data_IF_423634379102
#
_entry.id   IF_423634379102
#
_cell.length_a   1.000
_cell.length_b   1.000
_cell.length_c   1.000
_cell.angle_alpha   90.00
_cell.angle_beta   90.00
_cell.angle_gamma   90.00
#
_symmetry.space_group_name_H-M   'P 1'
#
loop_
_entity.id
_entity.type
_entity.pdbx_description
1 polymer ?
#
# COMPACT_ATOMS: atom_id res chain seq x y z
N UNK A 1 13.46 8.47 7.67
CA UNK A 1 11.95 7.56 8.50
C UNK A 1 12.03 6.24 7.97
N UNK A 2 12.18 5.69 9.07
CA UNK A 2 11.55 3.91 9.33
C UNK A 2 10.49 3.65 9.43
N UNK A 3 10.02 2.23 9.08
CA UNK A 3 8.75 1.98 9.32
C UNK A 3 8.96 0.62 9.82
N UNK A 4 10.34 0.44 10.31
CA UNK A 4 10.82 -0.80 10.84
C UNK A 4 9.67 -1.04 12.57
N UNK A 5 9.25 -2.23 12.71
CA UNK A 5 8.41 -2.42 13.18
C UNK A 5 6.59 -1.80 13.98
N UNK A 6 6.83 -1.09 12.33
CA UNK A 6 5.06 -0.66 12.08
C UNK A 6 4.01 -1.30 12.31
N UNK A 7 3.32 -1.76 12.91
CA UNK A 7 1.93 -2.53 13.71
C UNK A 7 0.50 -1.65 13.91
N UNK A 8 -0.53 -2.64 13.15
CA UNK A 8 -1.65 -2.06 13.75
C UNK A 8 -2.94 -3.19 13.97
N UNK A 9 -3.79 -2.70 14.83
CA UNK A 9 -4.66 -4.01 14.80
C UNK A 9 -6.09 -3.57 15.15
N UNK A 10 -6.87 -4.10 14.38
CA UNK A 10 -8.49 -3.73 14.66
C UNK A 10 -9.10 -5.03 14.95
N UNK A 11 -10.84 -4.58 15.06
CA UNK A 11 -11.15 -6.39 14.51
C UNK A 11 -11.49 -6.71 13.34
N UNK A 12 -11.05 -5.81 12.30
CA UNK A 12 -10.89 -5.95 11.24
C UNK A 12 -9.79 -6.39 10.26
N UNK A 13 -8.85 -6.04 10.64
CA UNK A 13 -7.32 -6.05 9.71
C UNK A 13 -6.50 -6.05 11.03
N UNK A 14 -4.95 -6.39 10.37
CA UNK A 14 -3.98 -6.63 11.56
C UNK A 14 -3.02 -6.08 10.14
N UNK A 15 -2.03 -5.31 10.60
CA UNK A 15 -1.02 -4.75 9.53
C UNK A 15 0.30 -5.12 10.55
N UNK A 16 1.22 -6.22 9.40
CA UNK A 16 2.54 -6.15 10.06
C UNK A 16 3.63 -6.03 9.19
N UNK A 17 4.50 -4.80 9.55
CA UNK A 17 5.48 -4.20 8.33
C UNK A 17 6.45 -5.00 8.63
N UNK A 18 7.37 -5.02 7.87
CA UNK A 18 8.49 -5.39 8.18
C UNK A 18 9.58 -4.39 7.02
N UNK A 19 10.96 -4.26 7.69
CA UNK A 19 11.96 -3.49 6.75
C UNK A 19 13.43 -4.15 7.22
N UNK A 20 13.62 -5.17 6.49
CA UNK A 20 14.85 -6.34 6.19
C UNK A 20 15.79 -5.40 6.45
N UNK A 21 16.28 -4.55 5.26
CA UNK A 21 17.24 -4.06 4.91
C UNK A 21 17.21 -2.42 5.26
N UNK A 22 18.35 -1.85 5.62
CA UNK A 22 18.51 -0.41 5.98
C UNK A 22 19.13 0.15 4.27
N UNK A 23 19.42 1.26 4.41
CA UNK A 23 19.94 2.25 3.39
C UNK A 23 21.23 1.37 2.82
N UNK A 24 21.83 1.04 3.56
CA UNK A 24 23.78 0.91 3.35
C UNK A 24 23.51 -0.49 3.10
N UNK A 25 22.45 -1.61 3.46
CA UNK A 25 22.48 -3.10 2.88
C UNK A 25 22.43 -4.27 3.95
N UNK A 26 22.64 -3.26 5.45
CA UNK A 26 22.52 -4.42 6.48
C UNK A 26 21.13 -4.67 6.97
N UNK A 27 21.36 -5.62 7.52
CA UNK A 27 19.99 -6.46 7.45
C UNK A 27 19.66 -5.59 9.40
N UNK A 28 18.24 -5.35 9.26
CA UNK A 28 17.82 -4.43 10.53
C UNK A 28 16.56 -5.41 11.05
N UNK A 29 16.16 -6.36 10.75
CA UNK A 29 14.87 -7.18 10.78
C UNK A 29 15.19 -8.48 9.96
N UNK A 30 14.80 -9.74 11.23
CA UNK A 30 14.14 -10.78 10.12
C UNK A 30 12.64 -11.10 10.34
N UNK A 31 12.16 -11.80 9.04
CA UNK A 31 10.45 -12.86 8.59
C UNK A 31 10.48 -13.42 10.24
N UNK A 32 9.50 -13.59 10.82
CA UNK A 32 8.72 -14.94 11.22
C UNK A 32 9.21 -16.05 10.76
N UNK A 33 9.05 -16.97 11.20
CA UNK A 33 9.08 -18.33 10.89
C UNK A 33 8.06 -18.79 9.74
N UNK A 34 6.48 -18.18 9.77
CA UNK A 34 5.14 -18.34 9.65
C UNK A 34 5.65 -17.57 8.33
N UNK A 35 5.93 -16.13 8.35
CA UNK A 35 6.05 -15.02 6.93
C UNK A 35 7.03 -15.48 6.02
N UNK A 36 8.14 -16.10 6.73
CA UNK A 36 9.54 -16.65 5.86
C UNK A 36 8.56 -17.29 5.15
N UNK A 37 7.76 -18.07 5.41
CA UNK A 37 7.41 -19.41 4.90
C UNK A 37 6.35 -18.68 3.29
N UNK A 38 5.50 -18.15 3.67
CA UNK A 38 4.26 -17.13 2.93
C UNK A 38 5.38 -15.76 2.16
N UNK A 39 6.51 -15.74 2.30
CA UNK A 39 6.89 -14.95 1.58
C UNK A 39 8.08 -16.45 0.62
N UNK A 40 8.42 -16.92 0.54
CA UNK A 40 8.88 -18.31 -0.11
C UNK A 40 7.93 -18.47 -1.06
N UNK A 41 6.74 -19.03 -0.84
CA UNK A 41 5.41 -19.31 -1.45
C UNK A 41 4.86 -18.67 -2.57
N UNK A 42 5.19 -17.42 -2.11
CA UNK A 42 4.43 -16.16 -3.01
C UNK A 42 5.42 -15.85 -3.64
N UNK A 43 7.11 -16.42 -3.78
CA UNK A 43 8.37 -16.27 -4.55
C UNK A 43 8.08 -14.24 -4.35
N UNK A 44 8.25 -14.05 -3.04
CA UNK A 44 8.49 -12.19 -2.45
C UNK A 44 10.33 -12.41 -2.19
N UNK A 45 10.52 -11.71 -3.79
CA UNK A 45 12.14 -11.30 -3.55
C UNK A 45 12.53 -9.54 -3.62
N UNK A 46 13.06 -8.85 -2.96
CA UNK A 46 13.09 -7.64 -2.47
C UNK A 46 11.82 -6.60 -2.47
N UNK A 47 11.96 -4.75 -2.13
CA UNK A 47 10.98 -4.47 -1.24
C UNK A 47 10.03 -3.38 -2.62
N UNK A 48 8.90 -2.82 -2.62
CA UNK A 48 8.01 -3.18 -1.81
C UNK A 48 7.04 -4.14 -2.57
N UNK A 49 6.57 -5.13 -1.50
CA UNK A 49 5.42 -6.11 -1.92
C UNK A 49 4.33 -6.26 -0.40
N UNK A 50 3.24 -6.19 -1.15
CA UNK A 50 2.18 -6.54 0.01
C UNK A 50 1.42 -7.72 0.02
N UNK A 51 1.09 -8.71 0.91
CA UNK A 51 0.26 -9.46 0.97
C UNK A 51 -0.76 -9.63 1.56
N UNK A 52 -2.14 -10.18 1.08
CA UNK A 52 -3.38 -9.90 1.58
C UNK A 52 -4.36 -10.89 2.68
N UNK A 53 -3.49 -11.88 2.79
CA UNK A 53 -3.69 -13.21 3.22
C UNK A 53 -4.04 -14.33 2.17
N UNK A 54 -4.36 -13.71 1.18
CA UNK A 54 -4.56 -15.27 -0.02
C UNK A 54 -4.07 -14.47 -1.14
N UNK A 55 -3.45 -13.11 -1.35
CA UNK A 55 -2.76 -13.06 -2.59
C UNK A 55 -1.70 -12.31 -2.33
N UNK A 56 -0.89 -11.93 -2.99
CA UNK A 56 0.02 -11.02 -2.84
C UNK A 56 -0.13 -9.78 -4.40
N UNK A 57 0.45 -8.66 -3.71
CA UNK A 57 0.26 -7.80 -4.99
C UNK A 57 2.19 -6.77 -4.81
N UNK A 58 2.39 -6.77 -6.17
CA UNK A 58 3.45 -5.48 -6.16
C UNK A 58 2.91 -4.66 -5.81
N UNK A 59 3.74 -3.60 -5.05
CA UNK A 59 3.32 -2.17 -5.25
C UNK A 59 2.43 -1.44 -6.18
N UNK A 60 1.35 -1.19 -6.43
CA UNK A 60 0.52 -0.52 -7.09
C UNK A 60 0.34 0.93 -7.30
N UNK A 61 0.87 1.41 -5.89
CA UNK A 61 0.98 2.38 -5.20
C UNK A 61 2.68 3.05 -5.79
N UNK A 62 3.65 2.33 -5.98
CA UNK A 62 4.74 3.11 -6.74
C UNK A 62 4.68 3.12 -8.60
N UNK A 63 3.70 2.67 -8.66
CA UNK A 63 3.99 2.70 -10.35
C UNK A 63 3.61 4.04 -10.93
N UNK A 64 2.68 4.86 -10.60
CA UNK A 64 2.34 6.20 -11.09
C UNK A 64 3.89 6.76 -10.04
N UNK A 65 4.79 6.74 -9.20
CA UNK A 65 5.76 7.31 -8.66
C UNK A 65 6.87 6.87 -9.53
N UNK A 66 7.37 5.65 -10.30
CA UNK A 66 8.28 5.27 -11.25
C UNK A 66 7.95 5.06 -12.10
N UNK A 67 6.87 4.81 -12.86
CA UNK A 67 6.88 5.16 -14.31
C UNK A 67 5.96 6.38 -14.90
N UNK A 68 4.99 7.15 -13.68
CA UNK A 68 4.13 8.25 -14.28
C UNK A 68 5.37 9.79 -13.78
N UNK A 69 6.05 9.44 -13.62
CA UNK A 69 7.12 10.83 -13.41
C UNK A 69 6.85 12.12 -12.23
N UNK A 70 5.48 11.65 -11.75
CA UNK A 70 4.52 12.61 -10.62
C UNK A 70 5.32 13.21 -9.26
N UNK A 71 6.72 12.57 -9.42
CA UNK A 71 7.18 12.60 -7.97
C UNK A 71 8.94 13.01 -8.21
N UNK A 72 9.41 12.40 -9.21
CA UNK A 72 10.65 12.85 -9.54
C UNK A 72 11.01 14.06 -9.21
N UNK A 73 12.04 14.77 -8.51
CA UNK A 73 12.65 16.57 -8.20
C UNK A 73 11.24 17.23 -7.64
N UNK A 74 10.30 17.00 -7.00
CA UNK A 74 9.32 17.20 -5.88
C UNK A 74 9.96 16.58 -4.86
N UNK A 75 9.38 17.96 -3.62
CA UNK A 75 9.57 17.66 -2.33
C UNK A 75 7.98 16.69 -1.91
N UNK A 76 7.60 16.72 -1.03
CA UNK A 76 6.90 15.96 0.18
C UNK A 76 5.97 16.84 -0.05
N UNK A 77 5.96 18.53 0.24
CA UNK A 77 5.67 19.38 0.68
C UNK A 77 4.68 20.30 -0.61
N UNK A 78 5.36 19.74 -1.71
CA UNK A 78 5.36 20.10 -3.00
C UNK A 78 3.70 19.00 -4.06
N UNK A 79 4.17 18.16 -3.15
CA UNK A 79 3.54 17.03 -3.61
C UNK A 79 1.96 17.00 -2.81
N UNK A 80 1.76 17.83 -1.49
CA UNK A 80 1.05 17.67 -0.24
C UNK A 80 0.22 18.99 -0.71
N UNK A 81 0.73 19.92 -1.83
CA UNK A 81 -0.08 20.89 -1.87
C UNK A 81 -0.66 20.69 -3.11
N UNK A 82 -0.24 19.93 -4.06
CA UNK A 82 -0.91 19.21 -5.14
C UNK A 82 -2.11 18.38 -5.09
N UNK A 83 -2.14 17.91 -3.63
CA UNK A 83 -3.30 16.92 -3.05
C UNK A 83 -4.65 17.86 -2.39
N UNK A 84 -4.44 19.53 -2.10
CA UNK A 84 -4.99 20.12 -1.95
C UNK A 84 -6.15 20.20 -3.66
N UNK A 85 -5.79 19.94 -4.84
CA UNK A 85 -6.32 20.33 -5.51
C UNK A 85 -6.75 18.77 -6.28
N UNK A 86 -7.96 18.20 -6.11
CA UNK A 86 -8.04 16.84 -6.53
C UNK A 86 -7.94 16.83 -7.92
N UNK A 87 -8.25 17.32 -8.74
CA UNK A 87 -8.15 17.49 -10.46
C UNK A 87 -6.64 17.54 -10.81
N UNK A 88 -5.75 17.81 -9.93
CA UNK A 88 -4.03 17.74 -10.46
C UNK A 88 -4.17 16.15 -10.65
N UNK A 89 -2.82 16.12 -11.78
CA UNK A 89 -2.81 14.97 -12.13
C UNK A 89 -2.38 13.70 -10.73
N UNK A 90 -1.05 14.79 -9.62
CA UNK A 90 -0.64 13.64 -8.91
C UNK A 90 -1.91 13.28 -7.83
N UNK A 91 -3.18 14.31 -7.81
CA UNK A 91 -3.71 14.38 -7.06
C UNK A 91 -4.62 12.93 -6.95
N UNK A 92 -5.05 12.78 -8.28
CA UNK A 92 -6.06 11.78 -9.21
C UNK A 92 -5.15 9.95 -9.29
N UNK A 93 -3.96 10.50 -9.42
CA UNK A 93 -2.79 9.14 -9.05
C UNK A 93 -2.86 9.03 -7.68
N UNK A 94 -2.48 9.37 -6.51
CA UNK A 94 -2.38 9.57 -5.45
C UNK A 94 -4.00 8.53 -4.88
N UNK A 95 -4.61 9.56 -4.83
CA UNK A 95 -6.02 9.38 -4.38
C UNK A 95 -6.77 7.73 -5.22
N UNK A 96 -6.84 8.07 -6.38
CA UNK A 96 -7.01 6.90 -7.52
C UNK A 96 -6.56 5.65 -6.48
N UNK A 97 -4.82 5.42 -6.48
CA UNK A 97 -4.21 3.84 -5.92
C UNK A 97 -4.88 3.86 -4.08
N UNK A 98 -5.01 4.90 -3.65
CA UNK A 98 -5.10 4.89 -1.89
C UNK A 98 -6.85 4.07 -2.17
N UNK A 99 -7.79 4.92 -2.81
CA UNK A 99 -8.63 3.74 -2.94
C UNK A 99 -8.93 2.81 -3.67
N UNK A 100 -7.91 2.36 -4.26
CA UNK A 100 -7.86 1.00 -5.08
C UNK A 100 -7.24 -0.19 -3.18
N UNK A 101 -6.74 0.88 -3.04
CA UNK A 101 -6.31 -0.49 -1.39
C UNK A 101 -7.19 -0.41 -0.66
N UNK A 102 -8.05 0.88 -0.38
CA UNK A 102 -9.13 0.55 0.20
C UNK A 102 -10.27 0.01 -0.12
N UNK A 103 -10.36 -0.15 -1.01
CA UNK A 103 -11.31 -1.16 -2.05
C UNK A 103 -10.56 -3.24 -1.28
N UNK A 104 -9.17 -2.86 -1.41
CA UNK A 104 -8.71 -4.90 -1.76
C UNK A 104 -8.89 -4.44 0.17
N UNK A 105 -8.60 -3.69 1.04
CA UNK A 105 -8.96 -3.93 2.19
C UNK A 105 -10.65 -3.75 2.68
N UNK A 106 -11.45 -3.66 1.81
CA UNK A 106 -12.86 -3.20 1.83
C UNK A 106 -13.43 -5.25 1.69
N UNK A 107 -12.71 -5.28 0.70
CA UNK A 107 -13.48 -6.81 0.11
C UNK A 107 -12.20 -7.86 1.41
N UNK A 108 -12.00 -7.66 2.01
CA UNK A 108 -10.90 -9.17 2.66
C UNK A 108 -12.00 -8.55 4.26
N UNK A 109 -12.08 -7.79 4.37
CA UNK A 109 -13.23 -7.44 5.78
C UNK A 109 -14.83 -7.64 5.84
N UNK A 110 -15.43 -7.61 4.47
CA UNK A 110 -16.59 -7.97 4.03
C UNK A 110 -17.32 -6.63 4.19
N UNK A 111 -16.04 -5.93 3.40
CA UNK A 111 -17.46 -4.17 3.38
C UNK A 111 -16.70 -3.34 4.47
N UNK A 112 -16.51 -4.00 5.63
CA UNK A 112 -16.51 -2.94 6.85
C UNK A 112 -14.77 -2.04 6.89
N UNK A 113 -15.07 -0.86 7.86
CA UNK A 113 -16.33 -0.31 8.01
C UNK A 113 -17.80 0.47 6.71
N UNK A 114 -18.32 0.17 7.15
CA UNK A 114 -19.23 0.61 5.90
C UNK A 114 -19.66 2.38 4.92
N UNK A 115 -19.31 2.78 5.71
CA UNK A 115 -19.15 4.21 5.68
C UNK A 115 -17.98 4.66 4.70
N UNK A 116 -16.69 3.58 5.24
CA UNK A 116 -15.41 3.98 3.79
C UNK A 116 -15.74 3.02 2.72
N UNK A 117 -16.32 1.72 2.98
CA UNK A 117 -16.19 1.03 1.66
C UNK A 117 -17.46 1.66 0.96
N UNK A 118 -18.44 2.03 1.22
CA UNK A 118 -19.60 2.60 0.26
C UNK A 118 -19.21 3.98 -0.36
N UNK A 119 -17.49 4.79 -0.18
CA UNK A 119 -17.32 5.77 -0.35
C UNK A 119 -17.19 5.81 -1.88
N UNK A 120 -17.85 6.74 -2.34
CA UNK A 120 -17.96 7.03 -4.21
C UNK A 120 -16.45 6.25 -4.86
N UNK A 121 -15.16 6.67 -4.21
CA UNK A 121 -14.04 6.63 -4.84
C UNK A 121 -13.60 4.77 -4.90
N UNK A 122 -13.90 5.01 -3.93
CA UNK A 122 -13.60 2.82 -2.94
C UNK A 122 -14.78 2.19 -4.15
N UNK A 123 -15.89 2.77 -3.93
CA UNK A 123 -17.13 1.91 -5.04
C UNK A 123 -16.46 1.70 -6.22
N UNK A 124 -15.95 2.82 -7.34
CA UNK A 124 -15.20 2.98 -8.08
C UNK A 124 -14.08 1.97 -7.98
N UNK A 125 -13.11 2.14 -7.76
CA UNK A 125 -11.95 1.45 -7.42
C UNK A 125 -12.59 -0.20 -7.34
N UNK A 126 -13.34 -0.45 -6.38
CA UNK A 126 -13.85 -2.20 -5.92
C UNK A 126 -13.75 -2.80 -7.98
N UNK A 127 -14.44 -2.10 -8.75
CA UNK A 127 -14.92 -2.56 -10.19
C UNK A 127 -13.80 -2.80 -10.94
N UNK A 128 -12.51 -2.68 -10.44
CA UNK A 128 -11.34 -2.64 -11.07
C UNK A 128 -10.15 -3.60 -10.32
N UNK A 129 -11.01 -4.17 -9.53
CA UNK A 129 -10.52 -5.33 -8.63
C UNK A 129 -10.67 -6.21 -9.07
N UNK A 130 -9.88 -7.40 -9.54
CA UNK A 130 -10.01 -8.42 -10.23
C UNK A 130 -10.74 -9.30 -10.13
#
# INVERSE_FOLDING_TARGET
MSYKDATYTSDHLVFKGYELKDAQGNDIQTLTPEDETIAREHGMQGYPWLYWGTHTSGTPFLQPFLQGGYMPGKSGDSIAEKLKDTSSPEAQAILGAANVTTAQICALTGDQPGDVCSAPGVVAAKAVLG
#
